data_IF_235182718159
#
_entry.id   IF_235182718159
#
_cell.length_a   1.000
_cell.length_b   1.000
_cell.length_c   1.000
_cell.angle_alpha   90.00
_cell.angle_beta   90.00
_cell.angle_gamma   90.00
#
_symmetry.space_group_name_H-M   'P 1'
#
loop_
_entity.id
_entity.type
_entity.pdbx_description
1 polymer ?
#
# COMPACT_ATOMS: atom_id res chain seq x y z
N UNK A 1 -12.33 -8.57 -3.62
CA UNK A 1 -11.54 -9.70 -4.67
C UNK A 1 -10.20 -9.75 -3.63
N UNK A 2 -9.62 -10.98 -3.89
CA UNK A 2 -8.61 -11.28 -3.31
C UNK A 2 -7.29 -11.72 -4.63
N UNK A 3 -6.32 -11.02 -4.64
CA UNK A 3 -5.00 -11.49 -5.00
C UNK A 3 -3.71 -11.70 -4.27
N UNK A 4 -3.09 -12.66 -4.89
CA UNK A 4 -1.79 -13.23 -3.89
C UNK A 4 -0.80 -12.84 -4.98
N UNK A 5 0.08 -12.56 -5.32
CA UNK A 5 0.96 -12.08 -5.70
C UNK A 5 2.71 -12.41 -4.71
N UNK A 6 3.70 -12.92 -5.18
CA UNK A 6 4.98 -13.61 -4.66
C UNK A 6 5.15 -12.70 -3.80
N UNK A 7 4.72 -12.47 -2.14
CA UNK A 7 5.16 -11.57 -0.94
C UNK A 7 4.18 -10.93 -0.62
N UNK A 8 3.17 -10.97 -1.51
CA UNK A 8 1.82 -9.98 -1.43
C UNK A 8 0.36 -10.20 -1.31
N UNK A 9 -0.28 -9.95 -0.60
CA UNK A 9 -1.31 -10.18 -0.25
C UNK A 9 -2.42 -8.99 -0.33
N UNK A 10 -3.44 -8.85 -1.22
CA UNK A 10 -4.13 -7.60 -1.22
C UNK A 10 -5.58 -8.16 -1.15
N UNK A 11 -6.47 -8.15 -0.29
CA UNK A 11 -8.29 -8.42 -0.02
C UNK A 11 -8.81 -6.93 -0.20
N UNK A 12 -9.92 -6.29 -1.22
CA UNK A 12 -10.44 -5.44 -1.37
C UNK A 12 -11.93 -6.01 -0.93
N UNK A 13 -12.94 -4.65 -0.56
CA UNK A 13 -14.11 -4.56 -0.53
C UNK A 13 -14.28 -3.36 -0.84
N UNK A 14 -15.40 -3.31 -1.69
CA UNK A 14 -15.67 -1.55 -1.83
C UNK A 14 -17.07 -1.59 -0.69
N UNK A 15 -17.58 0.03 -0.32
CA UNK A 15 -18.13 0.50 0.62
C UNK A 15 -18.61 1.50 0.32
N UNK A 16 -19.80 1.40 0.13
CA UNK A 16 -20.75 2.86 -0.43
C UNK A 16 -20.87 3.98 0.97
N UNK A 17 -20.62 4.84 0.31
CA UNK A 17 -20.73 6.29 1.87
C UNK A 17 -21.38 7.45 0.76
N UNK A 18 -22.40 7.59 1.50
CA UNK A 18 -23.16 9.38 0.66
C UNK A 18 -23.17 8.93 -0.61
N UNK A 19 -23.76 8.11 -1.09
CA UNK A 19 -24.07 7.64 -2.51
C UNK A 19 -22.48 7.79 -3.24
N UNK A 20 -21.70 7.47 -3.14
CA UNK A 20 -20.22 7.62 -3.54
C UNK A 20 -19.42 5.92 -3.37
N UNK A 21 -18.79 5.43 -3.89
CA UNK A 21 -18.24 4.51 -3.60
C UNK A 21 -17.00 4.42 -3.55
N UNK A 22 -16.46 3.60 -2.27
CA UNK A 22 -14.97 3.94 -1.45
C UNK A 22 -14.65 2.41 -1.68
N UNK A 23 -13.15 2.00 -2.22
CA UNK A 23 -12.34 1.27 -2.78
C UNK A 23 -11.72 1.17 -1.55
N UNK A 24 -11.76 -0.15 -0.65
CA UNK A 24 -10.53 -0.36 0.63
C UNK A 24 -10.16 -1.84 0.36
N UNK A 25 -8.66 -1.66 0.18
CA UNK A 25 -7.91 -2.91 -0.06
C UNK A 25 -6.88 -2.89 1.30
N UNK A 26 -7.12 -3.88 1.60
CA UNK A 26 -6.00 -4.88 3.44
C UNK A 26 -4.92 -5.31 2.11
N UNK A 27 -3.87 -4.17 2.90
CA UNK A 27 -2.44 -4.94 2.28
C UNK A 27 -1.57 -5.98 2.99
N UNK A 28 -1.15 -6.88 3.19
CA UNK A 28 -0.16 -7.86 3.57
C UNK A 28 1.16 -7.90 2.97
N UNK A 29 2.02 -7.85 3.05
CA UNK A 29 3.46 -8.08 2.31
C UNK A 29 4.36 -8.41 3.53
N UNK A 30 4.73 -9.75 3.50
CA UNK A 30 5.65 -11.03 4.12
C UNK A 30 7.19 -10.25 4.43
N UNK A 31 7.78 -10.29 5.92
CA UNK A 31 8.56 -9.55 6.50
C UNK A 31 10.10 -9.82 6.04
N UNK A 32 10.32 -10.88 5.66
CA UNK A 32 11.46 -11.70 4.99
C UNK A 32 11.94 -11.22 2.94
N UNK A 33 10.99 -10.30 2.73
CA UNK A 33 10.73 -10.17 1.34
C UNK A 33 11.42 -8.48 1.55
N UNK A 34 12.65 -8.34 0.62
CA UNK A 34 13.40 -7.43 0.74
C UNK A 34 12.66 -5.77 -0.22
N UNK A 35 11.62 -6.19 -0.73
CA UNK A 35 11.29 -5.38 -1.95
C UNK A 35 10.26 -5.25 -1.99
N UNK A 36 9.20 -4.01 -2.08
CA UNK A 36 7.76 -3.78 -2.13
C UNK A 36 7.79 -4.44 -3.50
N UNK A 37 6.50 -5.27 -4.37
CA UNK A 37 6.09 -5.51 -5.61
C UNK A 37 6.14 -4.15 -6.10
N UNK A 38 6.00 -3.76 -7.52
CA UNK A 38 6.41 -2.54 -8.14
C UNK A 38 4.90 -2.25 -8.77
N UNK A 39 3.54 -3.31 -8.39
CA UNK A 39 2.03 -3.44 -8.70
C UNK A 39 1.42 -3.23 -6.94
N UNK A 40 1.99 -2.49 -5.73
CA UNK A 40 1.47 -2.27 -4.71
C UNK A 40 0.31 -1.55 -4.88
N UNK A 41 -0.02 -0.75 -5.63
CA UNK A 41 -0.73 0.59 -5.59
C UNK A 41 -1.35 0.00 -7.27
N UNK A 42 -1.50 -0.76 -7.91
CA UNK A 42 -1.73 -1.20 -9.04
C UNK A 42 -3.75 -0.99 -9.79
N UNK A 43 -4.03 -0.93 -8.35
CA UNK A 43 -5.85 -0.89 -8.06
C UNK A 43 -6.24 0.25 -7.53
N UNK A 44 -4.76 1.03 -7.66
CA UNK A 44 -5.67 3.10 -7.25
C UNK A 44 -6.41 3.47 -8.01
N UNK A 45 -7.57 4.20 -7.67
CA UNK A 45 -8.18 4.98 -8.51
C UNK A 45 -8.75 5.89 -7.46
N UNK A 46 -9.18 6.93 -7.96
CA UNK A 46 -10.43 7.81 -7.10
C UNK A 46 -11.55 7.15 -6.05
N UNK A 47 -11.04 8.15 -4.62
CA UNK A 47 -12.14 7.13 -3.82
C UNK A 47 -11.67 6.01 -3.39
N UNK A 48 -10.00 5.82 -3.43
CA UNK A 48 -9.24 4.69 -2.74
C UNK A 48 -9.06 4.43 -1.72
N UNK A 49 -8.60 3.92 -0.78
CA UNK A 49 -7.53 3.62 0.04
C UNK A 49 -7.23 2.21 0.56
N UNK A 50 -5.85 2.77 1.15
CA UNK A 50 -4.79 0.87 1.47
C UNK A 50 -4.52 1.44 2.74
N UNK A 51 -4.75 0.16 3.81
CA UNK A 51 -4.25 -0.22 4.64
C UNK A 51 -3.74 -1.38 5.29
N UNK A 52 -2.74 -1.71 5.95
CA UNK A 52 -1.92 -2.40 5.56
C UNK A 52 -1.14 -2.81 6.52
N UNK A 53 0.07 -4.01 6.94
CA UNK A 53 0.89 -4.35 7.26
C UNK A 53 1.94 -4.82 5.88
N UNK A 54 3.01 -3.44 5.36
CA UNK A 54 3.98 -3.53 4.55
C UNK A 54 5.07 -4.17 5.44
N UNK A 55 5.49 -4.33 6.12
CA UNK A 55 6.88 -4.84 6.60
C UNK A 55 8.05 -3.70 6.18
N UNK A 56 7.35 -2.32 6.30
CA UNK A 56 8.19 -0.89 5.53
C UNK A 56 8.68 -0.08 6.46
N UNK A 57 9.39 -0.22 6.63
CA UNK A 57 10.39 0.96 7.68
C UNK A 57 10.38 2.42 6.89
N UNK A 58 9.53 3.38 7.73
CA UNK A 58 10.30 4.90 7.09
C UNK A 58 9.84 5.72 8.87
N UNK A 59 10.24 7.11 8.94
CA UNK A 59 10.32 7.92 9.58
C UNK A 59 8.80 8.69 9.78
N UNK A 60 8.72 8.78 8.87
CA UNK A 60 6.85 9.47 8.86
C UNK A 60 6.27 8.63 9.48
N UNK A 61 6.41 7.18 9.96
CA UNK A 61 5.39 6.44 10.56
C UNK A 61 5.86 5.99 12.24
N UNK A 62 7.08 6.29 12.39
CA UNK A 62 7.76 5.95 13.40
C UNK A 62 8.93 5.08 13.87
N UNK A 63 9.30 5.30 12.60
CA UNK A 63 10.79 4.25 12.49
C UNK A 63 12.21 4.90 12.81
N UNK A 64 13.04 4.86 13.46
CA UNK A 64 14.58 5.74 13.43
C UNK A 64 15.56 5.04 12.47
N UNK A 65 14.87 4.02 11.42
CA UNK A 65 16.03 3.19 10.91
C UNK A 65 14.81 3.02 9.54
N UNK A 66 15.65 3.00 8.63
CA UNK A 66 14.89 2.19 7.49
C UNK A 66 15.64 1.23 6.60
N UNK A 67 14.79 0.14 6.45
CA UNK A 67 15.40 -0.46 5.46
C UNK A 67 14.96 -0.22 4.01
N UNK A 68 15.27 -1.45 2.69
CA UNK A 68 15.13 -1.49 1.48
C UNK A 68 13.22 -1.30 0.95
N UNK A 69 12.81 -1.58 1.68
CA UNK A 69 11.19 -1.52 1.31
C UNK A 69 10.71 0.26 1.64
N UNK A 70 11.35 0.74 2.36
CA UNK A 70 11.31 2.38 1.94
C UNK A 70 11.16 2.76 1.00
N UNK A 71 12.25 2.69 -0.25
CA UNK A 71 12.41 3.59 -1.31
C UNK A 71 11.05 2.67 -2.31
N UNK A 72 11.18 1.45 -2.45
CA UNK A 72 10.21 0.86 -2.84
C UNK A 72 8.62 1.38 -2.63
N UNK A 73 8.57 2.05 -1.32
CA UNK A 73 7.00 2.36 -1.07
C UNK A 73 7.10 3.88 -1.54
N UNK A 74 8.12 4.59 -1.12
CA UNK A 74 7.95 6.27 -1.42
C UNK A 74 8.08 6.46 -2.65
N UNK A 75 8.63 5.35 -3.80
CA UNK A 75 8.79 5.64 -5.39
C UNK A 75 7.00 5.26 -5.68
N UNK A 76 6.61 4.22 -5.00
CA UNK A 76 5.13 4.13 -5.40
C UNK A 76 4.32 5.07 -4.72
N UNK A 77 4.53 5.56 -3.93
CA UNK A 77 3.91 6.72 -3.33
C UNK A 77 3.32 8.10 -3.95
N UNK A 78 4.65 8.65 -4.29
CA UNK A 78 4.90 9.92 -5.17
C UNK A 78 4.59 9.79 -6.12
N UNK A 79 4.18 8.77 -7.18
CA UNK A 79 4.57 8.10 -7.97
C UNK A 79 2.57 8.33 -8.48
N UNK A 80 1.89 8.34 -7.44
CA UNK A 80 0.30 8.16 -7.08
C UNK A 80 0.18 9.54 -6.06
N UNK A 81 1.09 10.86 -6.01
CA UNK A 81 0.71 11.69 -5.42
C UNK A 81 0.45 11.58 -4.10
N UNK A 82 0.25 10.24 -3.70
CA UNK A 82 -0.04 10.17 -1.98
C UNK A 82 0.44 11.48 -0.79
N UNK A 83 1.60 11.72 -1.03
CA UNK A 83 2.18 12.62 -0.20
C UNK A 83 2.34 14.36 -0.98
N UNK A 84 1.20 14.59 -0.40
CA UNK A 84 1.02 16.04 -0.92
C UNK A 84 2.03 16.86 0.02
N UNK A 85 2.93 18.05 -0.72
CA UNK A 85 4.15 18.92 0.18
C UNK A 85 3.12 19.88 1.26
#
# INVERSE_FOLDING_TARGET
MSIHDSGLEKQGIPISWKRRLINNFNLYHQPNQTHLPVNLFDLADKDTFFLGDLNAEHPSWGYTMSNTSRYDLLNATDDKTYFSS
#
